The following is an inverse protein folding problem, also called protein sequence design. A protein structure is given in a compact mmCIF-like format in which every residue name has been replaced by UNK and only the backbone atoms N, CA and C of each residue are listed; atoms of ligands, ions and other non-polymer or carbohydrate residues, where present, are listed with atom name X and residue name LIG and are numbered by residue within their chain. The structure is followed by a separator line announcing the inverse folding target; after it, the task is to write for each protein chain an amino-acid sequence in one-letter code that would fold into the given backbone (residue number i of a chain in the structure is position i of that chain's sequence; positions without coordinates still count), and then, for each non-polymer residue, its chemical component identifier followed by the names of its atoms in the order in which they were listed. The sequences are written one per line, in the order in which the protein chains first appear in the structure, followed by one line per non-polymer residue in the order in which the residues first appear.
data_IF_901306131655
#
_entry.id   IF_901306131655
#
_cell.length_a   1.000
_cell.length_b   1.000
_cell.length_c   1.000
_cell.angle_alpha   90.00
_cell.angle_beta   90.00
_cell.angle_gamma   90.00
#
_symmetry.space_group_name_H-M   'P 1'
#
loop_
_entity.id
_entity.type
_entity.pdbx_description
1 polymer ?
#
# COMPACT_ATOMS: atom_id res chain seq x y z
N UNK A 1 17.22 10.63 -13.75
CA UNK A 1 16.52 9.98 -13.52
C UNK A 1 15.03 10.62 -12.70
N UNK A 2 14.06 10.58 -13.33
CA UNK A 2 12.55 11.19 -13.22
C UNK A 2 11.90 10.51 -12.30
N UNK A 3 11.78 11.67 -10.87
CA UNK A 3 10.95 11.20 -9.97
C UNK A 3 9.74 11.57 -10.33
N UNK A 4 9.19 10.26 -10.21
CA UNK A 4 7.29 10.24 -10.30
C UNK A 4 6.77 10.81 -9.72
N UNK A 5 7.19 11.26 -8.46
CA UNK A 5 5.99 12.27 -7.76
C UNK A 5 7.45 13.29 -6.81
N UNK A 6 7.57 13.99 -7.68
CA UNK A 6 8.92 15.53 -7.91
C UNK A 6 7.27 17.09 -7.19
N UNK A 7 7.59 16.81 -5.89
CA UNK A 7 6.65 17.62 -5.12
C UNK A 7 7.86 19.10 -4.90
N UNK A 8 8.34 19.95 -5.92
CA UNK A 8 9.03 20.98 -5.60
C UNK A 8 7.95 22.00 -5.03
N UNK A 9 7.40 22.15 -4.10
CA UNK A 9 6.81 23.14 -3.37
C UNK A 9 7.13 23.96 -2.19
N UNK A 10 7.98 25.09 -2.45
CA UNK A 10 8.35 26.32 -1.47
C UNK A 10 7.65 26.64 -0.65
N UNK A 11 6.58 26.11 0.05
CA UNK A 11 5.05 26.19 0.62
C UNK A 11 5.88 26.24 2.17
N UNK A 12 5.46 26.79 3.14
CA UNK A 12 5.78 26.40 4.67
C UNK A 12 5.51 24.49 4.80
N UNK A 13 6.44 23.90 5.80
CA UNK A 13 5.66 22.93 5.62
C UNK A 13 4.04 22.90 6.59
N UNK A 14 3.00 22.49 5.92
CA UNK A 14 1.87 22.40 6.70
C UNK A 14 1.90 21.10 7.08
N UNK A 15 1.83 20.75 8.51
CA UNK A 15 1.48 19.73 9.20
C UNK A 15 0.59 18.89 7.96
N UNK A 16 0.86 17.57 7.43
CA UNK A 16 0.48 17.24 6.18
C UNK A 16 -0.63 16.19 6.67
N UNK A 17 -1.73 16.85 6.64
CA UNK A 17 -3.05 15.82 7.18
C UNK A 17 -3.17 14.16 6.93
N UNK A 18 -3.16 13.99 7.72
CA UNK A 18 -3.01 12.18 7.61
C UNK A 18 -4.24 11.57 6.97
N UNK A 19 -4.53 12.23 5.61
CA UNK A 19 -5.93 11.78 4.66
C UNK A 19 -5.19 10.18 4.33
N UNK A 20 -6.75 9.72 4.05
CA UNK A 20 -7.03 8.73 3.37
C UNK A 20 -6.89 9.16 1.94
N UNK A 21 -6.37 8.42 1.35
CA UNK A 21 -5.90 8.32 -0.33
C UNK A 21 -6.50 6.96 -0.93
N UNK A 22 -7.27 7.45 -1.91
CA UNK A 22 -7.84 5.81 -2.46
C UNK A 22 -7.56 6.19 -4.29
N UNK A 23 -6.67 4.92 -4.30
CA UNK A 23 -6.18 4.58 -5.83
C UNK A 23 -7.23 3.80 -6.76
N UNK A 24 -7.60 4.35 -8.20
CA UNK A 24 -8.81 3.88 -7.75
C UNK A 24 -8.61 3.61 -9.96
N UNK A 25 -9.32 2.57 -10.72
CA UNK A 25 -8.90 2.24 -12.36
C UNK A 25 -9.20 0.99 -12.41
N UNK A 26 -9.31 0.65 -14.03
CA UNK A 26 -9.66 -0.31 -14.59
C UNK A 26 -8.67 -1.73 -14.21
N UNK A 27 -8.97 -3.37 -14.14
CA UNK A 27 -8.13 -4.06 -13.88
C UNK A 27 -6.74 -3.72 -14.74
N UNK A 28 -5.96 -4.17 -14.38
CA UNK A 28 -4.60 -4.53 -15.31
C UNK A 28 -3.40 -3.08 -15.40
N UNK A 29 -4.56 -1.51 -15.28
CA UNK A 29 -4.28 -0.36 -15.40
C UNK A 29 -2.41 -0.25 -14.20
N UNK A 30 -2.05 -1.06 -13.52
CA UNK A 30 -0.53 -1.04 -12.85
C UNK A 30 -0.88 -0.22 -11.33
N UNK A 31 -2.28 -0.71 -11.03
CA UNK A 31 -2.16 -0.26 -9.73
C UNK A 31 -1.93 -0.74 -8.32
N UNK A 32 -1.93 -2.04 -8.29
CA UNK A 32 -0.30 -2.83 -7.18
C UNK A 32 0.68 -2.25 -7.67
N UNK A 33 1.28 -2.25 -8.84
CA UNK A 33 2.70 -1.82 -9.12
C UNK A 33 3.10 -0.04 -8.53
N UNK A 34 2.23 0.54 -8.58
CA UNK A 34 1.88 2.16 -7.97
C UNK A 34 1.98 1.88 -6.72
N UNK A 35 1.08 1.28 -6.06
CA UNK A 35 1.22 1.40 -4.21
C UNK A 35 2.11 0.83 -4.34
N UNK A 36 2.74 -0.11 -4.71
CA UNK A 36 4.05 -1.06 -4.26
C UNK A 36 5.56 0.06 -4.51
N UNK A 37 5.51 1.03 -5.33
CA UNK A 37 6.01 2.20 -5.33
C UNK A 37 6.07 3.37 -4.76
N UNK A 38 4.75 3.15 -4.39
CA UNK A 38 4.37 4.48 -3.59
C UNK A 38 5.15 4.19 -1.84
N UNK A 39 4.97 2.66 -1.57
CA UNK A 39 5.33 2.40 -0.57
C UNK A 39 6.91 2.31 -0.32
N UNK A 40 7.40 2.21 -1.49
CA UNK A 40 8.96 1.99 -1.89
C UNK A 40 9.76 4.07 -1.21
N UNK A 41 9.12 4.68 -1.82
CA UNK A 41 9.37 5.91 -1.64
C UNK A 41 8.48 6.41 -0.33
N UNK A 42 7.49 6.02 0.24
CA UNK A 42 7.70 6.31 2.09
C UNK A 42 8.28 5.84 2.95
N UNK A 43 9.24 4.59 2.60
CA UNK A 43 10.10 4.32 3.25
C UNK A 43 11.18 5.07 3.01
N UNK A 44 11.39 5.80 2.08
CA UNK A 44 12.92 6.16 1.66
C UNK A 44 12.47 7.69 2.45
N UNK A 45 11.87 8.48 2.36
CA UNK A 45 11.26 9.67 2.85
C UNK A 45 11.47 9.71 4.47
N UNK A 46 10.55 8.85 4.79
CA UNK A 46 9.84 9.24 6.12
C UNK A 46 11.33 8.40 7.44
N UNK A 47 11.93 8.06 6.62
CA UNK A 47 12.89 6.25 7.51
C UNK A 47 12.30 6.00 8.15
N UNK A 48 10.76 5.32 8.37
CA UNK A 48 9.81 4.35 9.01
C UNK A 48 9.25 3.18 8.11
N UNK A 49 9.05 2.13 8.76
CA UNK A 49 8.76 1.44 8.49
C UNK A 49 7.26 1.57 7.60
N UNK A 50 6.71 0.73 6.58
CA UNK A 50 5.13 1.06 5.87
C UNK A 50 4.99 -0.44 5.89
N UNK A 51 3.96 -0.53 6.15
CA UNK A 51 2.70 -1.53 5.85
C UNK A 51 2.14 -1.99 4.77
N UNK A 52 2.00 -2.94 3.90
CA UNK A 52 1.60 -3.24 2.44
C UNK A 52 0.69 -4.28 2.63
N UNK A 53 -0.84 -4.22 2.68
CA UNK A 53 -1.66 -5.42 2.77
C UNK A 53 -2.44 -6.04 1.61
N UNK A 54 -2.11 -6.68 1.27
CA UNK A 54 -2.40 -7.54 -0.16
C UNK A 54 -2.89 -9.00 -0.24
N UNK A 55 -3.47 -9.67 -1.04
CA UNK A 55 -3.70 -11.08 -1.21
C UNK A 55 -2.71 -11.78 -1.25
N UNK A 56 -2.26 -12.74 -0.61
CA UNK A 56 -1.03 -13.47 -1.07
C UNK A 56 -1.37 -14.45 -1.96
N UNK A 57 -2.25 -14.63 -2.88
CA UNK A 57 -2.58 -15.41 -4.03
C UNK A 57 -2.45 -14.61 -5.00
N UNK A 58 -2.80 -13.34 -4.95
CA UNK A 58 -2.64 -12.17 -5.99
C UNK A 58 -1.35 -11.62 -6.26
N UNK A 59 -0.13 -11.45 -4.99
CA UNK A 59 1.00 -10.92 -5.27
C UNK A 59 1.73 -12.03 -5.65
N UNK A 60 1.47 -13.59 -5.64
CA UNK A 60 2.24 -14.64 -5.93
C UNK A 60 1.88 -14.97 -7.49
N UNK A 61 0.77 -14.25 -7.87
CA UNK A 61 0.19 -14.34 -9.24
C UNK A 61 0.94 -13.43 -10.09
N UNK A 62 1.06 -12.15 -9.80
CA UNK A 62 1.12 -10.47 -10.50
C UNK A 62 1.87 -10.00 -9.50
N UNK A 63 3.45 -10.03 -9.27
CA UNK A 63 4.21 -9.51 -8.32
C UNK A 63 4.18 -8.14 -8.75
N UNK A 64 4.58 -7.18 -8.04
CA UNK A 64 4.65 -5.58 -8.28
C UNK A 64 5.54 -5.25 -9.45
N UNK A 65 5.71 -4.60 -10.31
CA UNK A 65 6.90 -3.98 -11.19
C UNK A 65 7.68 -2.91 -9.78
N UNK A 66 8.92 -3.13 -10.36
CA UNK A 66 9.59 -2.53 -9.55
C UNK A 66 10.34 -1.55 -10.67
N UNK A 67 9.95 -0.09 -10.74
CA UNK A 67 10.69 0.80 -11.45
C UNK A 67 12.00 0.67 -11.50
N UNK A 68 12.96 0.71 -11.84
CA UNK A 68 14.51 0.53 -12.53
C UNK A 68 15.39 0.95 -11.78
N UNK A 69 16.03 0.58 -11.05
CA UNK A 69 17.33 1.39 -10.03
C UNK A 69 16.44 1.08 -8.71
N UNK A 70 15.24 0.03 -7.94
CA UNK A 70 15.26 -0.08 -7.18
C UNK A 70 16.32 -1.62 -6.91
N UNK A 71 17.40 -1.29 -6.21
CA UNK A 71 18.00 -2.53 -5.76
C UNK A 71 17.69 -3.23 -4.76
N UNK A 72 17.76 -4.51 -5.10
CA UNK A 72 16.83 -5.40 -4.11
C UNK A 72 17.62 -5.78 -3.10
N UNK A 73 18.80 -5.30 -2.77
CA UNK A 73 19.47 -5.46 -1.52
C UNK A 73 19.24 -4.20 -0.77
N UNK A 74 18.78 -3.17 -1.40
CA UNK A 74 18.38 -2.55 -0.07
C UNK A 74 17.58 -2.40 0.95
N UNK A 75 18.32 -1.79 1.93
CA UNK A 75 17.56 -1.48 3.50
C UNK A 75 16.01 -1.27 3.44
N UNK A 76 15.84 -0.42 2.45
CA UNK A 76 14.42 0.14 1.83
C UNK A 76 13.14 -0.90 1.83
N UNK A 77 13.61 -2.53 1.69
CA UNK A 77 12.67 -3.25 0.88
C UNK A 77 12.48 -3.50 2.68
N UNK A 78 13.44 -3.84 3.38
CA UNK A 78 13.36 -4.30 4.70
C UNK A 78 12.04 -3.09 5.67
N UNK A 79 12.29 -2.34 5.17
CA UNK A 79 11.44 -1.66 5.89
C UNK A 79 10.00 -1.80 5.36
N UNK A 80 9.13 -2.22 4.42
CA UNK A 80 8.21 -2.56 3.76
C UNK A 80 7.70 -4.00 4.24
N UNK A 81 6.57 -4.11 5.61
CA UNK A 81 6.36 -5.19 6.10
C UNK A 81 5.17 -5.51 5.19
N UNK A 82 4.85 -6.98 4.05
CA UNK A 82 4.01 -7.34 3.71
C UNK A 82 2.94 -8.22 4.47
N UNK A 83 1.73 -7.86 4.69
CA UNK A 83 0.72 -8.22 5.42
C UNK A 83 -0.42 -9.00 4.22
N UNK A 84 -0.36 -10.25 4.33
CA UNK A 84 -1.53 -10.87 4.14
C UNK A 84 -2.81 -11.32 4.51
N UNK A 85 -4.07 -10.98 4.48
CA UNK A 85 -5.30 -10.59 4.52
C UNK A 85 -6.02 -10.83 3.56
N UNK A 86 -6.88 -11.83 3.37
CA UNK A 86 -7.90 -11.84 2.81
C UNK A 86 -9.60 -11.79 3.34
N UNK A 87 -9.51 -11.50 4.14
CA UNK A 87 -10.90 -11.16 4.70
C UNK A 87 -11.55 -9.66 5.61
N UNK A 88 -12.54 -9.35 5.16
CA UNK A 88 -13.09 -7.69 5.88
C UNK A 88 -12.77 -8.35 7.57
N UNK A 89 -13.08 -9.39 7.99
CA UNK A 89 -13.10 -9.00 9.62
C UNK A 89 -11.35 -9.12 10.24
N UNK A 90 -10.23 -9.35 9.18
CA UNK A 90 -9.12 -9.73 9.13
C UNK A 90 -9.02 -8.28 9.30
N UNK A 91 -9.51 -7.68 8.56
CA UNK A 91 -8.66 -5.83 8.10
C UNK A 91 -9.16 -5.38 9.46
N UNK A 92 -10.32 -5.34 10.02
CA UNK A 92 -11.12 -5.04 11.12
C UNK A 92 -10.08 -4.97 12.36
N UNK A 93 -9.92 -6.38 12.70
CA UNK A 93 -8.88 -6.98 13.34
C UNK A 93 -7.54 -6.07 13.61
N UNK A 94 -6.55 -6.09 12.68
CA UNK A 94 -5.38 -5.20 12.75
C UNK A 94 -5.73 -3.91 12.38
N UNK A 95 -6.47 -3.31 11.90
CA UNK A 95 -6.30 -1.86 12.49
C UNK A 95 -7.18 -1.70 13.91
N UNK A 96 -8.31 -2.23 14.67
CA UNK A 96 -8.02 -2.11 16.07
C UNK A 96 -7.45 -2.64 17.14
N UNK A 97 -6.10 -3.52 16.12
CA UNK A 97 -5.08 -3.49 17.29
C UNK A 97 -3.75 -2.49 17.18
N UNK A 98 -3.92 -0.97 16.07
CA UNK A 98 -3.39 -0.02 16.50
C UNK A 98 -2.79 0.66 18.11
N UNK A 99 -3.34 0.82 18.73
CA UNK A 99 -3.04 1.25 19.78
C UNK A 99 -1.96 0.21 20.65
N UNK A 100 -1.92 -0.79 20.17
CA UNK A 100 -0.94 -1.68 21.25
C UNK A 100 0.72 -1.23 20.05
N UNK A 101 0.63 -0.64 19.27
CA UNK A 101 1.91 -0.26 17.96
C UNK A 101 2.83 0.40 18.97
N UNK A 102 3.95 0.63 20.08
CA UNK A 102 4.80 1.32 20.20
C UNK A 102 5.20 2.46 19.28
N UNK A 103 5.26 2.47 17.96
CA UNK A 103 5.81 3.21 16.71
C UNK A 103 4.33 3.13 15.38
N UNK A 104 4.01 3.98 14.81
CA UNK A 104 3.22 3.70 14.12
C UNK A 104 3.87 3.89 12.87
N UNK A 105 3.52 3.23 11.82
CA UNK A 105 3.99 3.23 10.38
C UNK A 105 4.16 4.46 9.82
N UNK A 106 5.02 4.65 8.91
CA UNK A 106 4.71 5.67 7.62
C UNK A 106 3.57 5.93 6.74
N UNK A 107 3.72 4.61 6.43
CA UNK A 107 2.00 4.36 5.74
C UNK A 107 1.34 2.78 6.35
N UNK A 108 0.27 2.98 6.30
CA UNK A 108 -0.66 1.38 5.34
C UNK A 108 -0.71 1.47 4.66
N UNK A 109 -0.65 1.03 3.23
CA UNK A 109 -1.39 0.66 2.08
C UNK A 109 -2.12 -0.65 1.54
N UNK A 110 -2.95 -0.25 1.61
CA UNK A 110 -4.19 -1.53 1.06
C UNK A 110 -4.38 -2.09 -0.43
N UNK A 111 -3.70 -2.88 -1.14
CA UNK A 111 -4.03 -3.16 -2.38
C UNK A 111 -5.87 -3.92 -2.81
N UNK A 112 -6.66 -3.29 -3.10
CA UNK A 112 -7.75 -4.16 -3.74
C UNK A 112 -8.54 -4.11 -2.57
N UNK A 113 -8.74 -3.07 -1.59
CA UNK A 113 -9.19 -2.51 -0.82
C UNK A 113 -11.14 -2.98 -1.08
N UNK A 114 -11.31 -2.89 -2.54
CA UNK A 114 -12.93 -3.15 -2.75
C UNK A 114 -13.29 -4.57 -2.00
N UNK A 115 -12.51 -5.38 -2.97
CA UNK A 115 -12.23 -7.33 -2.64
C UNK A 115 -12.39 -7.39 -0.88
N UNK A 116 -12.50 -7.06 0.00
CA UNK A 116 -12.65 -7.09 1.43
C UNK A 116 -13.94 -7.03 1.65
N UNK A 117 -14.87 -6.27 1.04
CA UNK A 117 -16.32 -6.09 1.12
C UNK A 117 -17.24 -6.82 0.26
N UNK A 118 -16.55 -7.03 -0.92
CA UNK A 118 -17.73 -7.67 -1.94
C UNK A 118 -18.04 -9.06 -1.25
N UNK A 119 -18.76 -9.27 -0.63
CA UNK A 119 -19.55 -10.09 -0.65
C UNK A 119 -20.94 -10.84 -2.00
N UNK A 120 -20.00 -12.00 -2.10
CA UNK A 120 -21.41 -12.57 -3.08
C UNK A 120 -22.38 -11.77 -3.76
N UNK A 121 -21.76 -10.81 -4.69
CA UNK A 121 -23.37 -10.39 -5.65
C UNK A 121 -22.74 -11.39 -6.72
N UNK A 122 -23.59 -12.51 -6.60
CA UNK A 122 -23.38 -13.64 -7.52
C UNK A 122 -24.65 -14.49 -7.66
N UNK A 123 -25.55 -14.27 -7.11
CA UNK A 123 -27.27 -15.02 -7.59
C UNK A 123 -28.11 -13.90 -8.02
N UNK A 124 -27.62 -13.80 -9.61
CA UNK A 124 -28.65 -13.64 -10.16
C UNK A 124 -28.76 -14.96 -11.66
N UNK A 125 -29.46 -16.01 -10.93
CA UNK A 125 -30.23 -17.03 -12.02
C UNK A 125 -30.70 -16.25 -12.98
N UNK A 126 -30.49 -16.03 -14.34
CA UNK A 126 -31.62 -15.63 -15.22
C UNK A 126 -31.25 -16.91 -16.45
#
# INVERSE_FOLDING_TARGET
MERFFSSTSNAPRRDEGAGIILLSGPPCCGKTSLLFQFAVNRAAESGRGVVFICSKGRLESNPPFLSQGVDPSMSLLQRIQIKYIEDGDEIGKYFAAFHLLDNFPAAVIVDDFADFFSESICYINT
#
